data_IF_489873372188
#
_entry.id   IF_489873372188
#
_cell.length_a   1.000
_cell.length_b   1.000
_cell.length_c   1.000
_cell.angle_alpha   90.00
_cell.angle_beta   90.00
_cell.angle_gamma   90.00
#
_symmetry.space_group_name_H-M   'P 1'
#
loop_
_entity.id
_entity.type
_entity.pdbx_description
1 polymer ?
#
# COMPACT_ATOMS: atom_id res chain seq x y z
N UNK A 1 -0.45 -26.76 -6.99
CA UNK A 1 0.00 -25.49 -6.11
C UNK A 1 -0.48 -26.31 -4.64
N UNK A 2 0.82 -26.76 -4.13
CA UNK A 2 0.19 -27.11 -2.60
C UNK A 2 0.05 -25.64 -2.01
N UNK A 3 -1.51 -26.00 -1.41
CA UNK A 3 -1.97 -24.94 -0.43
C UNK A 3 -1.40 -25.21 1.33
N UNK A 4 -0.58 -26.43 1.49
CA UNK A 4 -0.44 -26.48 2.72
C UNK A 4 0.50 -25.38 3.11
N UNK A 5 1.61 -25.18 2.36
CA UNK A 5 2.64 -24.40 3.19
C UNK A 5 2.29 -23.01 3.10
N UNK A 6 1.91 -22.35 4.33
CA UNK A 6 1.67 -21.20 3.68
C UNK A 6 3.43 -20.25 4.61
N UNK A 7 3.80 -19.75 3.74
CA UNK A 7 4.82 -18.79 4.11
C UNK A 7 5.12 -18.31 5.32
N UNK A 8 4.34 -17.30 5.67
CA UNK A 8 4.20 -16.73 7.00
C UNK A 8 2.90 -16.52 7.62
N UNK A 9 3.10 -16.39 8.64
CA UNK A 9 1.44 -15.89 9.65
C UNK A 9 1.85 -15.18 10.82
N UNK A 10 0.66 -14.65 10.98
CA UNK A 10 0.77 -14.02 12.42
C UNK A 10 1.78 -12.55 12.74
N UNK A 11 2.20 -12.15 11.58
CA UNK A 11 3.19 -11.16 11.47
C UNK A 11 2.03 -9.66 11.27
N UNK A 12 2.81 -8.77 12.03
CA UNK A 12 2.52 -7.33 12.21
C UNK A 12 3.01 -6.84 11.05
N UNK A 13 2.54 -5.97 10.28
CA UNK A 13 3.59 -4.72 9.56
C UNK A 13 3.43 -3.47 10.39
N UNK A 14 4.82 -2.76 10.33
CA UNK A 14 5.13 -1.91 10.89
C UNK A 14 4.22 -0.21 9.98
N UNK A 15 2.73 -0.64 10.16
CA UNK A 15 1.85 0.50 9.76
C UNK A 15 2.07 1.73 9.81
N UNK A 16 2.41 2.09 11.49
CA UNK A 16 2.95 3.61 11.96
C UNK A 16 3.66 4.22 10.88
N UNK A 17 4.78 3.32 10.47
CA UNK A 17 5.91 3.72 9.57
C UNK A 17 5.50 4.04 8.43
N UNK A 18 4.60 3.18 7.73
CA UNK A 18 4.07 3.03 6.10
C UNK A 18 3.18 4.55 6.40
N UNK A 19 2.19 4.48 6.88
CA UNK A 19 1.12 5.79 7.09
C UNK A 19 1.95 7.11 7.41
N UNK A 20 3.02 7.46 8.15
CA UNK A 20 3.40 8.55 8.65
C UNK A 20 4.31 9.14 7.44
N UNK A 21 4.97 8.24 6.59
CA UNK A 21 5.93 8.40 5.66
C UNK A 21 5.36 8.10 3.85
N UNK A 22 4.88 7.46 4.20
CA UNK A 22 4.03 6.95 2.86
C UNK A 22 5.07 6.18 1.90
N UNK A 23 4.89 5.37 0.79
CA UNK A 23 5.58 4.66 -0.09
C UNK A 23 6.67 4.97 -0.85
N UNK A 24 6.44 6.37 -1.03
CA UNK A 24 7.66 7.24 -1.67
C UNK A 24 8.42 7.61 -0.92
N UNK A 25 8.28 8.02 0.55
CA UNK A 25 9.35 8.21 1.16
C UNK A 25 10.65 7.18 1.55
N UNK A 26 9.82 5.74 1.95
CA UNK A 26 10.52 4.67 2.15
C UNK A 26 11.02 4.14 0.51
N UNK A 27 10.80 4.19 -0.26
CA UNK A 27 11.72 3.98 -1.77
C UNK A 27 12.43 4.73 -1.62
N UNK A 28 12.25 6.37 -1.79
CA UNK A 28 13.68 7.25 -1.38
C UNK A 28 14.64 7.13 -0.57
N UNK A 29 14.37 6.70 0.77
CA UNK A 29 15.14 6.31 1.71
C UNK A 29 16.21 4.83 1.10
N UNK A 30 15.57 3.93 0.69
CA UNK A 30 15.66 2.78 0.59
C UNK A 30 16.96 3.03 -0.55
N UNK A 31 16.83 3.81 -1.81
CA UNK A 31 17.57 4.03 -3.01
C UNK A 31 18.94 4.44 -2.16
N UNK A 32 18.55 5.71 -0.82
CA UNK A 32 20.16 5.71 -0.31
C UNK A 32 20.93 5.00 0.39
N UNK A 33 19.95 3.79 0.94
CA UNK A 33 20.80 2.82 1.09
C UNK A 33 21.40 1.71 0.21
N UNK A 34 20.63 1.52 -0.93
CA UNK A 34 21.37 0.54 -2.03
C UNK A 34 22.47 1.66 -2.56
N UNK A 35 22.47 2.86 -2.85
CA UNK A 35 23.63 4.05 -3.59
C UNK A 35 24.76 3.14 -1.85
N UNK A 36 24.47 3.41 -1.08
CA UNK A 36 25.33 3.29 0.15
C UNK A 36 26.14 1.43 0.05
N UNK A 37 25.31 1.14 -0.12
CA UNK A 37 25.73 -0.60 0.11
C UNK A 37 25.58 -1.16 -1.12
N UNK A 38 25.59 -1.05 -2.66
CA UNK A 38 25.17 -1.56 -3.45
C UNK A 38 25.44 -3.28 -3.88
N UNK A 39 26.53 -3.54 -2.77
CA UNK A 39 26.35 -5.45 -2.59
C UNK A 39 25.52 -6.05 -1.70
N UNK A 40 24.55 -5.20 -1.45
CA UNK A 40 23.88 -5.94 -0.20
C UNK A 40 22.26 -6.48 -1.24
N UNK A 41 22.29 -7.35 -0.95
CA UNK A 41 21.06 -7.86 -2.26
C UNK A 41 19.65 -7.75 -1.36
N UNK A 42 19.75 -7.71 0.31
CA UNK A 42 18.76 -7.70 1.04
C UNK A 42 17.99 -6.18 0.54
N UNK A 43 18.61 -4.99 0.41
CA UNK A 43 18.12 -3.99 0.25
C UNK A 43 17.35 -3.52 -1.40
N UNK A 44 18.32 -4.30 -2.18
CA UNK A 44 18.08 -4.56 -3.79
C UNK A 44 16.37 -5.23 -3.71
N UNK A 45 16.16 -6.07 -2.99
CA UNK A 45 15.52 -7.20 -3.23
C UNK A 45 13.76 -5.73 -2.89
N UNK A 46 14.37 -5.44 -1.32
CA UNK A 46 12.93 -4.56 -0.77
C UNK A 46 12.85 -3.61 -1.48
N UNK A 47 13.91 -2.89 -2.53
CA UNK A 47 13.69 -2.24 -2.81
C UNK A 47 12.51 -2.05 -4.80
N UNK A 48 12.79 -3.56 -5.21
CA UNK A 48 12.31 -4.13 -6.27
C UNK A 48 10.98 -4.39 -5.70
N UNK A 49 10.80 -4.74 -4.06
CA UNK A 49 9.33 -5.07 -3.74
C UNK A 49 8.32 -3.65 -3.89
N UNK A 50 9.21 -2.64 -3.12
CA UNK A 50 8.45 -1.46 -2.79
C UNK A 50 7.77 -0.62 -3.96
N UNK A 51 9.00 -0.64 -5.00
CA UNK A 51 8.65 0.12 -6.72
C UNK A 51 7.07 -1.11 -6.71
N UNK A 52 7.20 -2.55 -6.94
CA UNK A 52 6.50 -3.07 -7.71
C UNK A 52 4.98 -3.23 -7.14
N UNK A 53 4.91 -2.12 -5.83
CA UNK A 53 3.53 -1.64 -4.83
C UNK A 53 3.22 -1.06 -5.65
N UNK A 54 4.35 0.19 -5.84
CA UNK A 54 3.47 1.50 -5.82
C UNK A 54 3.20 1.22 -7.52
N UNK A 55 3.32 0.33 -8.63
CA UNK A 55 3.23 0.15 -9.85
C UNK A 55 1.95 -0.76 -9.58
N UNK A 56 1.75 -1.09 -8.61
CA UNK A 56 0.45 -2.22 -8.28
C UNK A 56 -1.03 -1.31 -7.82
N UNK A 57 -0.58 -0.06 -7.11
CA UNK A 57 -1.65 0.43 -6.48
C UNK A 57 -1.74 1.22 -7.91
N UNK A 58 -0.47 2.07 -8.51
CA UNK A 58 -0.83 2.54 -9.75
C UNK A 58 -1.94 2.08 -11.00
N UNK A 59 -1.37 0.66 -11.05
CA UNK A 59 -2.81 -0.08 -11.93
C UNK A 59 -4.01 -0.38 -11.70
N UNK A 60 -4.16 0.18 -10.42
CA UNK A 60 -5.68 -0.24 -10.03
C UNK A 60 -6.40 1.19 -9.39
N UNK A 61 -5.37 1.99 -10.01
CA UNK A 61 -6.01 4.03 -10.43
C UNK A 61 -6.20 3.86 -11.95
N UNK A 62 -5.35 3.13 -12.33
CA UNK A 62 -5.85 3.26 -13.84
C UNK A 62 -7.19 2.30 -14.35
N UNK A 63 -7.42 1.34 -13.56
CA UNK A 63 -8.43 0.46 -13.93
C UNK A 63 -9.73 1.25 -12.92
N UNK A 64 -9.95 1.99 -11.92
CA UNK A 64 -10.60 2.94 -11.36
C UNK A 64 -10.94 3.69 -12.55
N UNK A 65 -10.25 4.37 -12.87
CA UNK A 65 -10.50 5.45 -14.04
C UNK A 65 -11.18 4.69 -15.30
N UNK A 66 -10.87 4.12 -15.71
CA UNK A 66 -11.25 3.12 -16.76
C UNK A 66 -13.05 2.80 -16.30
N UNK A 67 -12.98 1.93 -15.25
CA UNK A 67 -14.52 1.68 -15.39
C UNK A 67 -15.83 2.64 -14.71
N UNK A 68 -15.24 3.87 -14.48
CA UNK A 68 -15.66 5.22 -14.04
C UNK A 68 -15.81 5.31 -15.38
N UNK A 69 -15.17 5.72 -16.40
CA UNK A 69 -15.64 5.91 -17.62
C UNK A 69 -16.99 5.55 -18.60
N UNK A 70 -16.95 4.00 -18.33
CA UNK A 70 -18.15 3.28 -18.68
C UNK A 70 -19.19 3.12 -17.46
N UNK A 71 -19.24 3.51 -16.39
CA UNK A 71 -19.82 3.34 -15.54
C UNK A 71 -21.22 4.52 -16.00
N UNK A 72 -22.31 3.70 -16.02
CA UNK A 72 -23.63 4.66 -15.98
C UNK A 72 -24.01 5.48 -14.82
N UNK A 73 -23.95 4.69 -13.64
CA UNK A 73 -24.19 5.30 -12.53
C UNK A 73 -23.44 6.59 -11.77
N UNK A 74 -24.13 8.06 -11.78
CA UNK A 74 -23.10 8.83 -11.72
C UNK A 74 -22.54 8.64 -10.08
N UNK A 75 -22.98 8.55 -9.21
CA UNK A 75 -22.62 8.04 -7.92
C UNK A 75 -21.75 6.86 -7.92
N UNK A 76 -21.59 5.75 -8.76
CA UNK A 76 -20.16 4.80 -8.59
C UNK A 76 -19.31 5.23 -9.55
N UNK A 77 -19.56 6.56 -10.41
CA UNK A 77 -18.93 7.06 -11.24
C UNK A 77 -17.81 7.64 -10.30
N UNK A 78 -18.29 8.42 -9.41
CA UNK A 78 -17.72 9.45 -8.10
C UNK A 78 -16.97 8.86 -7.67
N UNK A 79 -17.34 7.63 -7.01
CA UNK A 79 -16.65 6.60 -6.21
C UNK A 79 -15.81 6.25 -6.73
N UNK A 80 -15.35 5.22 -8.04
CA UNK A 80 -14.38 4.99 -8.48
C UNK A 80 -13.25 6.06 -8.75
N UNK A 81 -13.40 7.71 -9.80
CA UNK A 81 -12.86 8.26 -9.36
C UNK A 81 -11.94 8.68 -8.53
N UNK A 82 -12.73 8.75 -7.31
CA UNK A 82 -12.41 8.95 -6.10
C UNK A 82 -10.88 8.07 -5.18
N UNK A 83 -11.90 6.50 -5.60
CA UNK A 83 -10.35 5.21 -5.59
C UNK A 83 -9.38 5.96 -6.75
N UNK A 84 -9.35 6.10 -7.86
CA UNK A 84 -8.62 6.50 -8.29
C UNK A 84 -7.67 7.76 -7.84
N UNK A 85 -7.70 8.89 -7.47
CA UNK A 85 -7.52 9.85 -7.02
C UNK A 85 -6.18 9.54 -5.57
N UNK A 86 -7.16 8.90 -4.85
CA UNK A 86 -6.14 8.32 -3.37
C UNK A 86 -5.73 7.35 -3.57
N UNK A 87 -5.30 6.32 -4.75
CA UNK A 87 -4.75 5.40 -5.34
C UNK A 87 -3.05 6.30 -5.98
N UNK A 88 -3.25 6.71 -6.78
CA UNK A 88 -2.28 7.72 -7.25
C UNK A 88 -2.11 8.86 -6.04
N UNK A 89 -2.56 9.26 -5.33
CA UNK A 89 -1.83 9.79 -4.12
C UNK A 89 -0.60 8.69 -2.88
N UNK A 90 -1.61 7.72 -2.78
CA UNK A 90 -1.05 7.22 -2.07
C UNK A 90 0.35 5.90 -2.34
N UNK A 91 0.38 5.76 -3.80
CA UNK A 91 1.60 5.57 -4.31
C UNK A 91 2.92 5.94 -4.31
N UNK A 92 2.78 6.97 -4.20
CA UNK A 92 4.09 7.95 -3.68
C UNK A 92 4.07 8.96 -2.36
N UNK A 93 2.71 9.14 -2.19
CA UNK A 93 2.89 10.26 -0.49
C UNK A 93 2.04 9.26 0.38
N UNK A 94 2.33 10.72 1.43
CA UNK A 94 1.35 9.76 3.10
C UNK A 94 0.25 10.06 2.92
N UNK A 95 -0.54 9.41 3.54
CA UNK A 95 -1.99 9.89 3.40
C UNK A 95 -2.06 10.78 4.63
N UNK A 96 -3.39 11.69 3.53
CA UNK A 96 -3.51 12.81 4.65
C UNK A 96 -4.63 12.84 5.72
N UNK A 97 -5.63 11.56 5.21
CA UNK A 97 -7.10 11.97 5.70
C UNK A 97 -7.43 10.02 5.71
N UNK A 98 -8.53 9.72 6.57
CA UNK A 98 -9.04 8.32 6.84
C UNK A 98 -9.17 7.21 5.52
N UNK A 99 -9.60 7.81 4.57
CA UNK A 99 -9.94 6.88 3.80
C UNK A 99 -8.80 6.87 3.03
N UNK A 100 -7.56 7.90 2.44
CA UNK A 100 -6.35 7.38 2.24
C UNK A 100 -5.42 6.58 2.83
N UNK A 101 -5.88 6.87 4.28
CA UNK A 101 -4.84 5.66 5.27
C UNK A 101 -5.82 4.62 5.51
N UNK A 102 -6.83 4.36 5.22
CA UNK A 102 -7.57 2.60 4.88
C UNK A 102 -7.29 2.55 3.91
N UNK A 103 -7.15 3.07 2.83
CA UNK A 103 -6.47 2.40 1.16
C UNK A 103 -5.67 1.62 1.21
N UNK A 104 -4.50 2.91 1.57
CA UNK A 104 -3.03 2.20 1.41
C UNK A 104 -2.64 1.33 2.64
N UNK A 105 -3.55 0.86 3.74
CA UNK A 105 -3.54 -0.21 4.60
C UNK A 105 -3.69 -1.20 3.83
N UNK A 106 -5.03 -1.22 3.05
CA UNK A 106 -6.07 -2.37 2.54
C UNK A 106 -5.00 -2.51 1.38
N UNK A 107 -4.24 -1.97 0.59
CA UNK A 107 -3.15 -2.34 -0.64
C UNK A 107 -1.84 -3.33 -0.30
N UNK A 108 -1.26 -2.74 1.36
CA UNK A 108 0.03 -3.36 2.00
C UNK A 108 -0.58 -4.86 1.81
N UNK A 109 -1.58 -4.87 2.41
CA UNK A 109 -2.26 -5.86 3.35
C UNK A 109 -2.73 -7.18 2.07
N UNK A 110 -2.97 -6.84 0.81
CA UNK A 110 -3.32 -7.30 -0.08
C UNK A 110 -1.76 -7.92 -0.87
N UNK A 111 -1.48 -6.38 -1.13
CA UNK A 111 0.36 -7.21 -1.64
C UNK A 111 1.10 -8.22 -0.85
N UNK A 112 1.02 -7.82 0.56
CA UNK A 112 1.42 -9.05 1.57
C UNK A 112 1.11 -10.57 1.22
N UNK A 113 0.08 -10.54 1.33
CA UNK A 113 -0.65 -12.20 1.00
C UNK A 113 -0.47 -12.37 -0.24
N UNK A 114 0.15 -11.49 -1.69
CA UNK A 114 0.60 -12.16 -2.62
C UNK A 114 1.81 -12.76 -3.00
N UNK A 115 2.64 -11.64 -1.87
CA UNK A 115 3.96 -11.86 -1.64
C UNK A 115 4.81 -13.07 -1.54
N UNK A 116 3.98 -13.21 0.09
CA UNK A 116 4.53 -14.19 0.99
C UNK A 116 3.11 -15.21 1.54
N UNK A 117 2.47 -15.13 0.55
CA UNK A 117 1.34 -16.16 0.33
C UNK A 117 1.09 -16.63 1.76
N UNK A 118 1.17 -15.13 2.91
CA UNK A 118 0.38 -15.27 4.12
C UNK A 118 -0.79 -15.36 5.01
N UNK A 119 -0.98 -16.20 5.42
CA UNK A 119 -2.02 -17.08 6.45
C UNK A 119 -2.51 -15.84 7.00
N UNK A 120 -2.18 -15.02 7.65
CA UNK A 120 -2.48 -14.40 9.06
C UNK A 120 -2.11 -13.51 9.48
N UNK A 121 -2.36 -12.05 8.65
CA UNK A 121 -1.74 -10.42 8.69
C UNK A 121 -2.26 -9.72 10.44
N UNK A 122 -2.06 -9.61 11.26
CA UNK A 122 -2.56 -9.00 12.37
C UNK A 122 -2.60 -7.79 11.84
N UNK A 123 -3.67 -6.76 12.34
CA UNK A 123 -4.04 -5.48 12.14
C UNK A 123 -2.94 -5.21 13.10
N UNK A 124 -2.40 -5.41 14.21
CA UNK A 124 -1.88 -4.66 15.10
C UNK A 124 -2.41 -3.58 15.96
N UNK A 125 -2.15 -2.79 16.55
CA UNK A 125 -2.76 -1.66 16.97
C UNK A 125 -3.74 -0.60 16.21
N UNK A 126 -4.57 -1.12 15.05
CA UNK A 126 -5.25 -0.35 14.15
C UNK A 126 -5.82 0.87 14.60
N UNK A 127 -6.49 1.07 15.89
CA UNK A 127 -7.33 1.76 16.80
C UNK A 127 -6.14 3.15 16.77
N UNK A 128 -4.87 2.79 17.25
CA UNK A 128 -4.18 3.97 17.63
C UNK A 128 -3.51 4.44 16.17
N UNK A 129 -3.04 3.54 15.70
CA UNK A 129 -2.16 4.30 14.08
C UNK A 129 -3.62 4.96 13.56
N UNK A 130 -4.22 4.50 13.24
CA UNK A 130 -5.19 5.29 12.81
C UNK A 130 -5.87 6.36 13.24
N UNK A 131 -6.11 6.53 14.33
CA UNK A 131 -6.44 7.64 15.06
C UNK A 131 -5.81 9.09 14.83
N UNK A 132 -4.76 9.42 14.16
CA UNK A 132 -4.94 10.88 13.63
C UNK A 132 -5.41 11.54 12.46
N UNK A 133 -5.33 10.17 11.81
CA UNK A 133 -6.15 10.59 10.62
C UNK A 133 -8.03 10.53 10.79
N UNK A 134 -8.46 10.23 11.93
CA UNK A 134 -9.34 10.56 12.18
C UNK A 134 -9.72 12.06 12.67
N UNK A 135 -8.97 12.56 13.29
CA UNK A 135 -9.23 13.61 14.22
C UNK A 135 -9.28 15.04 13.56
N UNK A 136 -8.24 15.05 12.47
CA UNK A 136 -7.90 15.88 11.37
C UNK A 136 -9.36 16.20 10.74
N UNK A 137 -10.69 16.25 11.28
CA UNK A 137 -11.53 16.58 10.23
C UNK A 137 -12.36 18.06 10.78
#
# INVERSE_FOLDING_TARGET
>A
MNQTDKGQGHIIIDYPRLLNHGLGALVSELKTHCARQPENPFYQAVLILLEASQRHILRYAALAEEMAGHCQDPQRQQELLTIAAISRHNAQHQPTDFPQACQLFWYMNIILQYESNASSISLGRFDQYMLPFIRHR
#
